data_IF_838980191755
#
_entry.id   IF_838980191755
#
_cell.length_a   1.000
_cell.length_b   1.000
_cell.length_c   1.000
_cell.angle_alpha   90.00
_cell.angle_beta   90.00
_cell.angle_gamma   90.00
#
_symmetry.space_group_name_H-M   'P 1'
#
loop_
_entity.id
_entity.type
_entity.pdbx_description
1 polymer ?
#
# COMPACT_ATOMS: atom_id res chain seq x y z
N UNK A 1 19.43 -0.75 12.45
CA UNK A 1 17.95 -0.99 11.94
C UNK A 1 18.23 -1.69 10.03
N UNK A 2 17.51 -2.15 9.82
CA UNK A 2 17.58 -3.05 8.45
C UNK A 2 16.82 -2.06 7.52
N UNK A 3 16.80 -1.96 6.69
CA UNK A 3 16.01 -1.26 5.69
C UNK A 3 14.23 -1.30 5.55
N UNK A 4 13.98 -2.88 5.70
CA UNK A 4 13.20 -3.40 6.00
C UNK A 4 11.91 -3.38 7.12
N UNK A 5 12.70 -3.38 8.47
CA UNK A 5 12.26 -2.85 9.45
C UNK A 5 11.87 -1.26 9.37
N UNK A 6 12.48 -0.24 8.86
CA UNK A 6 12.21 1.17 8.64
C UNK A 6 10.71 1.24 7.56
N UNK A 7 10.74 0.61 6.53
CA UNK A 7 9.66 0.61 5.87
C UNK A 7 8.42 -0.14 6.62
N UNK A 8 8.88 -1.44 7.52
CA UNK A 8 7.58 -2.53 8.28
C UNK A 8 7.08 -0.72 9.65
N UNK A 9 7.52 -0.26 10.25
CA UNK A 9 7.36 0.92 10.61
C UNK A 9 6.52 2.43 9.75
N UNK A 10 6.76 2.58 8.93
CA UNK A 10 6.45 3.57 8.06
C UNK A 10 5.08 3.21 7.81
N UNK A 11 4.92 2.00 7.58
CA UNK A 11 3.49 1.15 6.84
C UNK A 11 2.67 0.79 8.13
N UNK A 12 3.35 0.39 8.98
CA UNK A 12 2.14 1.17 10.41
C UNK A 12 1.63 2.17 11.04
N UNK A 13 2.20 3.24 10.62
CA UNK A 13 1.85 4.43 10.50
C UNK A 13 1.07 4.78 9.83
N UNK A 14 1.22 4.28 8.41
CA UNK A 14 0.19 4.53 7.58
C UNK A 14 -1.07 4.05 7.84
N UNK A 15 -0.91 2.67 8.19
CA UNK A 15 -1.98 1.59 8.52
C UNK A 15 -2.89 2.46 9.66
N UNK A 16 -1.98 2.88 10.72
CA UNK A 16 -2.75 3.52 12.27
C UNK A 16 -3.78 4.79 11.73
N UNK A 17 -3.07 6.06 10.86
CA UNK A 17 -3.43 7.01 10.32
C UNK A 17 -4.57 6.55 9.47
N UNK A 18 -4.85 5.77 8.97
CA UNK A 18 -6.17 5.29 7.70
C UNK A 18 -7.09 4.79 8.80
N UNK A 19 -6.80 3.79 9.63
CA UNK A 19 -7.25 3.38 10.72
C UNK A 19 -8.38 4.68 11.38
N UNK A 20 -7.66 5.73 11.55
CA UNK A 20 -7.91 6.56 12.63
C UNK A 20 -9.23 7.25 11.79
N UNK A 21 -8.79 7.87 10.78
CA UNK A 21 -8.79 9.00 9.52
C UNK A 21 -10.33 8.61 8.70
N UNK A 22 -10.47 7.12 8.39
CA UNK A 22 -11.69 6.38 7.59
C UNK A 22 -12.44 5.76 9.11
N UNK A 23 -12.57 5.59 10.29
CA UNK A 23 -13.01 5.11 11.44
C UNK A 23 -13.07 3.21 10.64
N UNK A 24 -12.38 3.03 10.51
CA UNK A 24 -12.59 1.25 10.22
C UNK A 24 -10.95 0.80 11.16
N UNK A 25 -11.11 -0.56 10.80
CA UNK A 25 -10.47 -1.75 11.63
C UNK A 25 -9.17 -1.57 10.68
N UNK A 26 -8.02 -1.83 11.50
CA UNK A 26 -6.59 -1.89 11.06
C UNK A 26 -6.61 -3.03 10.33
N UNK A 27 -7.26 -4.17 10.05
CA UNK A 27 -7.20 -4.63 8.88
C UNK A 27 -7.79 -4.16 7.76
N UNK A 28 -9.12 -3.72 7.70
CA UNK A 28 -9.38 -2.81 7.03
C UNK A 28 -8.54 -1.52 6.32
N UNK A 29 -7.96 -1.18 7.30
CA UNK A 29 -7.16 0.09 6.90
C UNK A 29 -5.48 -0.19 5.99
N UNK A 30 -5.19 -1.43 6.77
CA UNK A 30 -4.22 -2.60 5.65
C UNK A 30 -4.83 -2.45 4.33
N UNK A 31 -6.37 -3.31 4.26
CA UNK A 31 -6.60 -3.67 2.74
C UNK A 31 -6.82 -2.33 2.25
N UNK A 32 -7.00 -1.58 2.37
CA UNK A 32 -7.53 0.35 2.28
C UNK A 32 -6.24 0.76 1.12
N UNK A 33 -4.99 0.41 2.10
CA UNK A 33 -3.57 0.73 1.64
C UNK A 33 -3.07 -0.37 0.26
N UNK A 34 -3.13 -1.40 0.70
CA UNK A 34 -3.13 -2.62 -0.16
C UNK A 34 -3.47 -2.14 -1.34
N UNK A 35 -5.00 -1.76 -1.75
CA UNK A 35 -5.73 -1.86 -3.15
C UNK A 35 -5.53 -0.49 -3.66
N UNK A 36 -4.73 0.49 -2.85
CA UNK A 36 -4.28 1.69 -3.68
C UNK A 36 -2.63 1.52 -3.87
N UNK A 37 -1.84 0.69 -3.38
CA UNK A 37 -0.62 0.60 -3.42
C UNK A 37 0.05 -0.63 -4.88
N UNK A 38 -1.26 -1.62 -4.63
CA UNK A 38 -1.01 -2.79 -5.60
C UNK A 38 -1.20 -2.81 -6.63
N UNK A 39 -2.50 -1.61 -7.51
CA UNK A 39 -3.00 -1.07 -8.72
C UNK A 39 -3.04 -2.41 -9.35
N UNK A 40 -3.37 -3.71 -8.92
CA UNK A 40 -3.23 -5.41 -9.65
C UNK A 40 -2.36 -5.30 -9.92
N UNK A 41 -0.89 -5.06 -9.86
CA UNK A 41 0.52 -5.35 -10.42
C UNK A 41 0.86 -6.76 -9.42
N UNK A 42 0.41 -7.24 -8.60
CA UNK A 42 0.83 -8.21 -8.01
C UNK A 42 0.49 -9.81 -8.43
N UNK A 43 0.99 -10.95 -7.73
CA UNK A 43 0.75 -12.40 -8.63
C UNK A 43 -0.71 -12.88 -7.60
N UNK A 44 -0.36 -12.36 -6.17
CA UNK A 44 -1.68 -13.00 -5.14
C UNK A 44 -2.98 -11.56 -5.66
N UNK A 45 -2.84 -10.89 -6.70
CA UNK A 45 -4.30 -10.28 -6.91
C UNK A 45 -4.55 -10.80 -8.24
N UNK A 46 -3.50 -11.02 -9.27
CA UNK A 46 -3.66 -11.45 -10.05
C UNK A 46 -4.48 -13.16 -10.19
N UNK A 47 -4.35 -13.84 -9.43
CA UNK A 47 -4.19 -15.34 -9.01
C UNK A 47 -5.72 -15.33 -8.54
N UNK A 48 -5.73 -14.64 -7.36
CA UNK A 48 -6.82 -15.12 -5.77
C UNK A 48 -7.66 -13.33 -5.39
N UNK A 49 -7.72 -12.32 -6.02
CA UNK A 49 -8.14 -11.49 -5.40
C UNK A 49 -9.58 -11.62 -5.74
N UNK A 50 -10.39 -12.20 -6.95
CA UNK A 50 -11.94 -12.59 -7.06
C UNK A 50 -12.20 -13.89 -6.27
N UNK A 51 -11.65 -14.46 -5.59
CA UNK A 51 -12.45 -15.53 -4.21
C UNK A 51 -12.13 -14.93 -2.88
N UNK A 52 -10.73 -14.03 -2.90
CA UNK A 52 -11.50 -13.40 -1.48
C UNK A 52 -12.07 -12.18 -1.44
N UNK A 53 -12.63 -11.56 -2.35
CA UNK A 53 -13.86 -10.38 -2.61
C UNK A 53 -12.64 -9.16 -2.85
N UNK A 54 -11.60 -9.05 -3.28
CA UNK A 54 -10.49 -8.39 -3.13
C UNK A 54 -10.78 -7.21 -4.41
N UNK A 55 -11.72 -6.17 -4.83
CA UNK A 55 -11.69 -5.47 -5.73
C UNK A 55 -10.83 -3.75 -5.66
N UNK A 56 -9.71 -3.61 -6.38
CA UNK A 56 -8.78 -2.42 -5.85
C UNK A 56 -9.94 -0.99 -6.68
N UNK A 57 -10.92 -1.13 -7.20
CA UNK A 57 -11.47 -0.20 -7.19
C UNK A 57 -12.77 0.21 -6.29
N UNK A 58 -12.93 -0.24 -5.16
CA UNK A 58 -13.32 -0.05 -4.14
C UNK A 58 -13.65 1.17 -3.32
N UNK A 59 -12.16 1.68 -3.42
CA UNK A 59 -11.54 2.79 -3.00
C UNK A 59 -12.53 4.22 -3.19
N UNK A 60 -13.30 4.51 -2.81
CA UNK A 60 -13.81 5.97 -3.12
C UNK A 60 -12.47 7.25 -3.62
N UNK A 61 -13.32 8.21 -4.03
CA UNK A 61 -12.45 9.23 -4.31
C UNK A 61 -11.63 9.70 -3.33
N UNK A 62 -12.60 9.85 -1.82
CA UNK A 62 -12.21 10.33 -1.07
C UNK A 62 -11.30 9.29 0.09
N UNK A 63 -11.03 8.49 0.07
CA UNK A 63 -10.07 7.47 0.51
C UNK A 63 -9.04 6.97 -0.17
N UNK A 64 -9.15 7.28 -1.80
CA UNK A 64 -8.16 7.39 -2.32
C UNK A 64 -7.02 8.55 -1.99
N UNK A 65 -7.66 9.72 -2.01
CA UNK A 65 -6.92 11.07 -1.24
C UNK A 65 -6.47 10.64 0.17
N UNK A 66 -6.98 10.47 1.02
CA UNK A 66 -6.57 9.99 1.98
C UNK A 66 -5.38 9.15 1.91
N UNK A 67 -5.60 7.96 1.57
CA UNK A 67 -4.38 6.92 1.29
C UNK A 67 -2.99 7.79 0.74
N UNK A 68 -3.43 8.19 -0.27
CA UNK A 68 -2.18 9.40 -1.28
C UNK A 68 -1.56 10.18 -0.54
N UNK A 69 -2.52 11.02 0.20
CA UNK A 69 -1.91 11.97 0.97
C UNK A 69 -0.99 11.07 2.11
N UNK A 70 -1.24 10.35 2.75
CA UNK A 70 -0.04 10.20 3.70
C UNK A 70 0.78 8.81 3.12
N UNK A 71 1.19 8.43 2.10
CA UNK A 71 2.17 7.83 1.47
C UNK A 71 2.88 8.85 0.65
N UNK A 72 2.57 10.15 0.28
CA UNK A 72 3.53 10.88 0.06
C UNK A 72 4.40 12.01 1.26
N UNK A 73 3.25 11.89 2.40
CA UNK A 73 3.93 12.52 4.24
C UNK A 73 4.92 11.70 4.14
N UNK A 74 4.44 10.55 4.49
CA UNK A 74 5.52 9.37 5.04
C UNK A 74 6.59 8.95 4.15
N UNK A 75 6.66 8.75 2.69
CA UNK A 75 7.34 8.39 1.79
C UNK A 75 8.20 9.59 1.07
N UNK A 76 7.81 10.73 1.11
CA UNK A 76 8.35 11.76 0.76
C UNK A 76 10.05 12.06 -0.02
N UNK A 77 10.64 11.31 0.31
CA UNK A 77 11.98 11.47 0.02
C UNK A 77 11.93 10.34 -0.79
N UNK A 78 11.33 9.55 -1.33
CA UNK A 78 11.31 9.00 -2.87
C UNK A 78 10.06 9.21 -3.40
N UNK A 79 10.38 8.78 -5.05
CA UNK A 79 9.57 9.03 -6.03
C UNK A 79 8.19 7.81 -5.28
N UNK A 80 7.23 8.21 -6.24
CA UNK A 80 5.79 7.58 -5.57
C UNK A 80 5.62 6.54 -5.56
N UNK A 81 6.29 5.76 -7.19
CA UNK A 81 6.36 4.49 -7.68
C UNK A 81 7.36 3.72 -6.91
N UNK A 82 8.30 4.68 -6.36
CA UNK A 82 9.56 3.16 -5.68
C UNK A 82 8.88 3.48 -4.28
N UNK A 83 8.02 4.50 -3.62
CA UNK A 83 7.17 4.49 -2.56
C UNK A 83 6.30 3.12 -1.97
N UNK A 84 5.59 2.99 -3.32
CA UNK A 84 4.19 1.74 -3.79
C UNK A 84 5.20 0.44 -3.51
N UNK A 85 6.90 1.00 -4.29
CA UNK A 85 7.26 -0.74 -4.57
C UNK A 85 7.42 -1.42 -3.04
N UNK A 86 8.57 -0.72 -2.28
CA UNK A 86 8.44 -0.63 -0.84
C UNK A 86 7.33 -0.91 -0.05
N UNK A 87 6.55 -0.41 0.30
CA UNK A 87 4.99 -0.14 0.92
C UNK A 87 4.65 -1.76 0.44
N UNK A 88 4.54 -2.04 -0.57
CA UNK A 88 3.70 -3.63 -1.14
C UNK A 88 5.10 -4.75 -0.38
N UNK A 89 6.12 -4.52 -1.12
CA UNK A 89 6.88 -5.80 0.07
C UNK A 89 6.51 -5.78 1.45
N UNK A 90 5.92 -4.89 2.28
CA UNK A 90 6.02 -5.36 3.28
C UNK A 90 4.21 -5.56 3.73
N UNK A 91 3.05 -5.56 2.35
CA UNK A 91 1.83 -5.65 2.31
C UNK A 91 1.30 -6.72 2.36
N UNK A 92 2.34 -7.36 1.04
CA UNK A 92 2.41 -8.33 0.50
C UNK A 92 3.41 -9.45 0.41
N UNK A 93 3.83 -9.95 1.06
CA UNK A 93 5.07 -10.49 1.26
C UNK A 93 5.06 -11.72 0.45
N UNK A 94 6.18 -12.19 -0.09
CA UNK A 94 6.32 -13.20 -1.30
C UNK A 94 5.28 -13.44 -2.66
N UNK A 95 4.86 -12.01 -2.69
CA UNK A 95 4.03 -11.54 -3.83
C UNK A 95 4.34 -10.10 -4.42
N UNK A 96 5.56 -9.70 -4.49
CA UNK A 96 5.93 -8.75 -4.98
C UNK A 96 5.52 -8.04 -6.01
N UNK A 97 5.02 -6.94 -6.13
CA UNK A 97 4.73 -5.78 -7.39
C UNK A 97 6.61 -5.40 -7.66
N UNK A 98 6.42 -5.90 -9.28
CA UNK A 98 7.70 -5.31 -10.03
C UNK A 98 8.15 -4.19 -9.74
N UNK A 99 9.18 -3.82 -9.91
CA UNK A 99 10.18 -3.05 -9.19
C UNK A 99 10.19 -1.83 -9.96
N UNK A 100 10.11 -0.30 -9.76
CA UNK A 100 9.95 0.46 -11.12
C UNK A 100 11.16 -0.12 -11.90
N UNK A 101 11.43 0.90 -13.12
CA UNK A 101 12.41 0.77 -13.58
C UNK A 101 13.78 2.34 -13.03
N UNK A 102 14.28 2.53 -12.82
CA UNK A 102 14.89 3.64 -12.76
C UNK A 102 15.61 3.99 -13.74
N UNK A 103 14.97 4.88 -14.31
CA UNK A 103 15.09 6.49 -16.06
C UNK A 103 16.54 6.69 -15.29
N UNK A 104 17.37 6.47 -15.66
CA UNK A 104 18.95 6.88 -15.06
C UNK A 104 19.00 8.02 -16.31
#
# INVERSE_FOLDING_TARGET
MNELEHDRSKVEMMITYISENENVSRSEARRMLHKYICEGACDWYRTRSRDAGFDRLDLTEKQRRVVEDIVKQIMGNVEIDEAKWRIHNVLCPGHPRPRPKRND
#
